data_IF_604609668893
#
_entry.id   IF_604609668893
#
_cell.length_a   1.000
_cell.length_b   1.000
_cell.length_c   1.000
_cell.angle_alpha   90.00
_cell.angle_beta   90.00
_cell.angle_gamma   90.00
#
_symmetry.space_group_name_H-M   'P 1'
#
loop_
_entity.id
_entity.type
_entity.pdbx_description
1 polymer ?
#
# COMPACT_ATOMS: atom_id res chain seq x y z
N UNK A 1 28.18 13.48 18.16
CA UNK A 1 29.48 12.65 17.97
C UNK A 1 29.03 11.00 17.47
N UNK A 2 29.26 11.05 16.28
CA UNK A 2 28.96 9.96 15.30
C UNK A 2 30.28 8.94 15.88
N UNK A 3 29.76 7.36 16.51
CA UNK A 3 31.24 6.60 16.76
C UNK A 3 31.91 6.66 15.64
N UNK A 4 33.42 7.02 15.51
CA UNK A 4 33.85 6.37 14.59
C UNK A 4 34.04 4.75 14.38
N UNK A 5 34.36 3.99 13.29
CA UNK A 5 34.59 2.83 13.08
C UNK A 5 33.88 1.70 13.90
N UNK A 6 32.73 1.67 13.47
CA UNK A 6 32.21 0.22 13.06
C UNK A 6 32.88 -0.20 11.88
N UNK A 7 33.51 -1.76 12.26
CA UNK A 7 33.94 -2.66 11.21
C UNK A 7 32.69 -2.98 10.02
N UNK A 8 32.86 -2.89 8.83
CA UNK A 8 31.57 -2.76 7.95
C UNK A 8 30.91 -4.13 8.01
N UNK A 9 31.70 -5.17 8.30
CA UNK A 9 31.16 -6.66 8.51
C UNK A 9 30.81 -6.21 9.60
N UNK A 10 30.91 -6.23 10.92
CA UNK A 10 29.96 -5.57 12.04
C UNK A 10 29.20 -5.46 12.07
N UNK A 11 28.98 -4.10 11.75
CA UNK A 11 27.56 -3.80 11.44
C UNK A 11 26.29 -4.49 10.50
N UNK A 12 27.21 -5.25 9.58
CA UNK A 12 26.10 -6.08 8.53
C UNK A 12 25.57 -7.26 9.42
N UNK A 13 26.91 -7.98 10.02
CA UNK A 13 26.59 -9.12 11.07
C UNK A 13 25.43 -8.70 11.93
N UNK A 14 25.49 -7.58 12.77
CA UNK A 14 24.53 -6.94 13.52
C UNK A 14 23.03 -6.78 12.81
N UNK A 15 23.40 -6.21 11.77
CA UNK A 15 21.61 -6.15 11.18
C UNK A 15 21.15 -7.01 10.61
N UNK A 16 22.10 -7.97 10.29
CA UNK A 16 21.51 -9.59 9.78
C UNK A 16 20.96 -9.97 11.33
N UNK A 17 21.30 -10.27 12.14
CA UNK A 17 20.99 -10.62 13.41
C UNK A 17 19.69 -10.07 14.05
N UNK A 18 19.31 -8.93 13.92
CA UNK A 18 18.26 -7.91 14.30
C UNK A 18 17.42 -8.51 13.18
N UNK A 19 17.64 -8.71 12.10
CA UNK A 19 16.37 -8.99 11.14
C UNK A 19 15.98 -10.63 11.32
N UNK A 20 17.12 -11.07 12.06
CA UNK A 20 16.59 -12.88 11.86
C UNK A 20 15.49 -12.59 13.27
N UNK A 21 16.15 -12.13 14.83
CA UNK A 21 15.35 -11.99 15.44
C UNK A 21 13.55 -11.30 15.22
N UNK A 22 13.65 -9.80 14.36
CA UNK A 22 12.04 -9.67 13.74
C UNK A 22 11.40 -10.98 12.91
N UNK A 23 12.10 -11.65 12.01
CA UNK A 23 11.52 -12.74 11.71
C UNK A 23 11.11 -13.98 12.60
N UNK A 24 11.99 -14.39 13.78
CA UNK A 24 11.72 -15.06 14.45
C UNK A 24 10.31 -14.35 15.68
N UNK A 25 10.23 -13.27 16.40
CA UNK A 25 8.88 -12.37 16.72
C UNK A 25 7.76 -12.39 15.38
N UNK A 26 7.89 -12.58 14.20
CA UNK A 26 6.70 -12.88 13.31
C UNK A 26 6.54 -13.96 13.12
N UNK A 27 7.23 -15.19 13.22
CA UNK A 27 6.66 -16.21 13.43
C UNK A 27 6.30 -16.71 14.25
N UNK A 28 6.49 -16.17 15.88
CA UNK A 28 5.84 -16.36 17.13
C UNK A 28 4.48 -15.62 16.57
N UNK A 29 3.73 -15.09 16.02
CA UNK A 29 2.61 -14.83 15.85
C UNK A 29 1.62 -15.54 15.16
N UNK A 30 2.43 -16.78 14.75
CA UNK A 30 1.69 -17.78 14.24
C UNK A 30 1.07 -18.83 15.39
N UNK A 31 1.47 -19.08 16.62
CA UNK A 31 1.42 -19.83 17.75
C UNK A 31 1.12 -19.42 19.05
N UNK A 32 1.60 -18.53 19.55
CA UNK A 32 1.30 -17.60 20.45
C UNK A 32 0.45 -16.86 20.81
N UNK A 33 -0.53 -17.75 21.54
CA UNK A 33 -1.58 -17.25 22.30
C UNK A 33 -2.29 -15.84 22.15
N UNK A 34 -1.54 -15.02 22.29
CA UNK A 34 -1.46 -13.37 23.26
C UNK A 34 -1.12 -12.37 21.56
N UNK A 35 -0.82 -13.11 21.14
CA UNK A 35 -0.57 -12.91 19.59
C UNK A 35 -1.78 -13.01 18.61
N UNK A 36 -2.65 -13.59 19.15
CA UNK A 36 -4.40 -13.94 18.56
C UNK A 36 -4.16 -14.72 17.45
N UNK A 37 -3.56 -15.65 17.00
CA UNK A 37 -3.10 -16.96 16.02
C UNK A 37 -4.34 -17.16 15.17
N UNK A 38 -4.88 -17.71 14.42
CA UNK A 38 -5.89 -18.30 14.17
C UNK A 38 -6.10 -19.33 14.39
N UNK A 39 -7.24 -20.07 14.89
CA UNK A 39 -7.08 -21.69 15.52
C UNK A 39 -6.16 -22.46 14.90
N UNK A 40 -5.61 -23.40 15.78
CA UNK A 40 -4.24 -24.25 15.42
C UNK A 40 -4.56 -25.68 14.86
N UNK A 41 -5.34 -25.46 13.80
CA UNK A 41 -5.43 -26.50 12.91
C UNK A 41 -4.43 -26.87 12.35
N UNK A 42 -3.99 -28.18 11.46
CA UNK A 42 -3.17 -28.51 10.14
C UNK A 42 -3.21 -27.80 9.40
N UNK A 43 -4.38 -27.29 8.82
CA UNK A 43 -4.38 -26.13 7.66
C UNK A 43 -3.89 -24.80 7.90
N UNK A 44 -4.38 -24.37 9.37
CA UNK A 44 -3.97 -23.13 9.34
C UNK A 44 -2.59 -22.89 9.78
N UNK A 45 -1.98 -23.93 10.14
CA UNK A 45 -0.64 -23.82 10.83
C UNK A 45 0.30 -23.87 9.44
N UNK A 46 0.22 -24.98 8.50
CA UNK A 46 0.47 -24.82 7.35
C UNK A 46 0.56 -23.64 6.45
N UNK A 47 -1.23 -23.00 6.25
CA UNK A 47 -1.22 -21.74 5.51
C UNK A 47 -0.43 -20.54 6.55
N UNK A 48 -0.51 -20.71 7.43
CA UNK A 48 0.23 -19.55 8.34
C UNK A 48 1.46 -19.61 7.93
N UNK A 49 2.70 -20.52 8.16
CA UNK A 49 3.61 -20.20 7.39
C UNK A 49 4.28 -19.83 5.79
N UNK A 50 2.84 -20.56 5.11
CA UNK A 50 3.18 -19.78 3.87
C UNK A 50 2.94 -18.45 3.52
N UNK A 51 1.87 -18.01 4.93
CA UNK A 51 1.49 -16.49 4.76
C UNK A 51 2.74 -15.59 5.22
N UNK A 52 3.30 -15.90 6.33
CA UNK A 52 4.85 -15.07 6.65
C UNK A 52 5.76 -15.16 5.42
N UNK A 53 5.77 -16.51 4.39
CA UNK A 53 6.61 -16.24 3.48
C UNK A 53 6.26 -15.60 2.10
N UNK A 54 4.89 -14.92 2.26
CA UNK A 54 4.34 -14.11 1.30
C UNK A 54 4.55 -12.62 1.70
N UNK A 55 4.94 -12.72 3.48
CA UNK A 55 5.14 -11.53 3.38
C UNK A 55 6.80 -10.77 3.51
N UNK A 56 7.19 -12.40 3.93
CA UNK A 56 9.17 -12.06 3.60
C UNK A 56 9.28 -11.51 1.87
N UNK A 57 8.84 -12.21 1.53
CA UNK A 57 8.67 -11.76 -0.42
C UNK A 57 8.13 -10.10 -0.29
N UNK A 58 6.92 -9.83 0.21
CA UNK A 58 6.75 -7.99 0.39
C UNK A 58 7.69 -7.27 0.79
N UNK A 59 8.14 -8.43 2.05
CA UNK A 59 9.50 -7.23 2.35
C UNK A 59 11.05 -7.39 1.51
N UNK A 60 11.21 -7.85 1.29
CA UNK A 60 12.17 -7.61 0.02
C UNK A 60 11.89 -6.55 -0.88
N UNK A 61 11.02 -6.85 -1.89
CA UNK A 61 10.62 -5.48 -2.33
C UNK A 61 10.54 -4.43 -1.49
N UNK A 62 9.99 -4.27 -0.74
CA UNK A 62 9.95 -3.07 -0.05
C UNK A 62 11.04 -2.50 0.86
N UNK A 63 11.95 -3.18 1.30
CA UNK A 63 13.23 -2.73 1.98
C UNK A 63 14.31 -2.27 0.79
N UNK A 64 13.76 -3.19 -0.04
CA UNK A 64 15.66 -3.16 -1.06
C UNK A 64 15.14 -2.12 -2.24
N UNK A 65 14.04 -2.37 -2.21
CA UNK A 65 13.48 -1.54 -4.08
C UNK A 65 12.46 0.37 -3.60
N UNK A 66 12.59 0.35 -3.09
CA UNK A 66 11.48 1.74 -2.22
C UNK A 66 12.15 3.17 -2.84
N UNK A 67 13.07 3.27 -3.72
CA UNK A 67 13.83 4.61 -4.83
C UNK A 67 12.56 5.43 -4.88
N UNK A 68 12.35 6.62 -4.62
CA UNK A 68 11.23 7.35 -4.73
C UNK A 68 11.91 8.28 -5.91
N UNK A 69 12.97 8.60 -6.28
CA UNK A 69 13.75 9.00 -7.63
C UNK A 69 13.21 8.29 -8.73
N UNK A 70 13.61 6.75 -8.16
CA UNK A 70 13.23 6.15 -9.71
C UNK A 70 12.30 5.11 -9.60
N UNK A 71 10.77 5.56 -9.07
CA UNK A 71 9.72 4.82 -8.74
C UNK A 71 9.42 3.73 -9.82
N UNK A 72 9.25 2.31 -9.40
CA UNK A 72 8.66 1.49 -9.87
C UNK A 72 7.48 0.82 -9.30
N UNK A 73 6.13 0.77 -10.55
CA UNK A 73 4.87 0.23 -10.09
C UNK A 73 5.38 -1.17 -9.54
N UNK A 74 4.82 -2.09 -8.60
CA UNK A 74 4.84 -2.98 -7.90
C UNK A 74 3.51 -3.59 -8.03
N UNK A 75 2.89 -4.89 -7.24
CA UNK A 75 1.99 -5.46 -6.85
C UNK A 75 1.81 -5.14 -4.94
N UNK A 76 1.15 -4.32 -4.36
CA UNK A 76 1.16 -4.33 -3.12
C UNK A 76 0.74 -5.70 -2.58
N UNK A 77 -0.08 -6.61 -3.21
CA UNK A 77 -0.30 -7.38 -2.89
C UNK A 77 -1.16 -8.29 -4.12
N UNK A 78 -0.70 -9.52 -3.66
CA UNK A 78 -0.91 -10.02 -5.53
C UNK A 78 -1.16 -11.60 -4.79
N UNK A 79 -1.69 -12.35 -6.19
CA UNK A 79 -2.30 -13.80 -6.03
C UNK A 79 -1.11 -14.97 -5.14
N UNK A 80 0.09 -14.40 -4.94
CA UNK A 80 0.96 -15.58 -4.54
C UNK A 80 1.50 -15.10 -3.09
N UNK A 81 1.15 -13.59 -2.97
CA UNK A 81 1.55 -13.00 -1.49
C UNK A 81 0.26 -12.08 -1.10
N UNK A 82 -0.51 -12.78 -0.66
CA UNK A 82 -2.48 -12.34 -0.38
C UNK A 82 -2.05 -11.76 0.65
N UNK A 83 -2.62 -11.34 1.21
CA UNK A 83 -3.23 -10.05 2.55
C UNK A 83 -4.57 -11.11 3.45
N UNK A 84 -4.45 -10.44 4.70
CA UNK A 84 -5.89 -10.56 5.50
C UNK A 84 -7.25 -10.71 4.87
N UNK A 85 -7.87 -9.53 3.66
CA UNK A 85 -8.33 -8.61 3.21
C UNK A 85 -8.17 -8.00 1.69
N UNK A 86 -7.35 -9.18 1.10
CA UNK A 86 -7.13 -9.15 -0.57
C UNK A 86 -8.66 -9.29 -1.02
N UNK A 87 -9.00 -8.37 -1.80
CA UNK A 87 -10.01 -8.31 -2.94
C UNK A 87 -9.55 -9.14 -3.76
N UNK A 88 -9.99 -10.84 -4.04
CA UNK A 88 -9.92 -11.55 -5.58
C UNK A 88 -9.80 -11.28 -6.71
N UNK A 89 -11.13 -9.68 -7.05
CA UNK A 89 -11.16 -9.12 -8.14
C UNK A 89 -10.28 -8.00 -8.29
N UNK A 90 -8.80 -7.69 -7.24
CA UNK A 90 -8.28 -6.59 -7.72
C UNK A 90 -6.71 -7.15 -7.92
N UNK A 91 -6.45 -6.39 -8.48
CA UNK A 91 -4.48 -6.00 -8.89
C UNK A 91 -4.43 -4.92 -8.05
N UNK A 92 -3.89 -4.78 -6.82
CA UNK A 92 -3.28 -3.56 -5.91
C UNK A 92 -2.03 -3.55 -6.54
N UNK A 93 -1.63 -2.16 -6.90
CA UNK A 93 -0.39 -1.54 -7.10
C UNK A 93 0.24 -0.37 -5.91
N UNK A 94 1.31 -0.43 -6.19
CA UNK A 94 2.24 0.55 -5.12
C UNK A 94 3.68 0.94 -6.02
N UNK A 95 3.94 2.01 -5.64
CA UNK A 95 5.00 2.90 -6.14
C UNK A 95 5.47 3.87 -4.85
N UNK A 96 6.97 4.17 -4.65
CA UNK A 96 7.50 5.05 -3.95
C UNK A 96 6.97 6.46 -4.51
N UNK A 97 6.91 7.44 -3.28
CA UNK A 97 6.97 8.60 -3.93
C UNK A 97 7.99 9.77 -2.64
N UNK A 98 8.43 10.89 -3.41
CA UNK A 98 8.48 12.03 -2.10
C UNK A 98 7.83 13.59 -2.57
N UNK A 99 6.43 13.30 -2.12
CA UNK A 99 5.42 14.18 -2.25
C UNK A 99 5.54 15.95 -2.61
N UNK A 100 7.08 16.22 -2.20
CA UNK A 100 7.85 17.09 -2.69
C UNK A 100 8.21 17.69 -3.96
N UNK A 101 8.33 16.25 -4.68
CA UNK A 101 8.70 16.24 -6.19
C UNK A 101 7.12 16.42 -7.15
N UNK A 102 7.47 16.20 -8.20
CA UNK A 102 6.58 16.24 -9.20
C UNK A 102 6.98 14.94 -10.48
N UNK A 103 5.77 13.90 -10.53
CA UNK A 103 6.15 12.56 -11.19
C UNK A 103 5.10 12.60 -12.27
N UNK A 104 5.05 12.20 -13.32
CA UNK A 104 4.32 11.88 -14.33
C UNK A 104 4.18 10.31 -14.46
N UNK A 105 2.58 9.71 -14.41
CA UNK A 105 1.97 8.38 -14.39
C UNK A 105 1.74 8.82 -15.92
N UNK A 106 1.88 7.71 -16.74
CA UNK A 106 1.42 7.60 -17.82
C UNK A 106 1.16 6.23 -18.01
N UNK A 107 0.35 5.65 -18.98
CA UNK A 107 0.01 4.01 -19.32
C UNK A 107 -1.12 4.25 -20.74
N UNK A 108 -1.51 2.67 -20.76
CA UNK A 108 -2.39 2.80 -22.20
C UNK A 108 -3.67 1.51 -21.91
N UNK A 109 -4.69 2.03 -22.13
CA UNK A 109 -6.29 1.04 -21.73
C UNK A 109 -6.65 0.36 -22.84
N UNK A 110 -7.19 -0.27 -23.05
CA UNK A 110 -8.83 -0.92 -23.95
C UNK A 110 -9.90 0.66 -24.09
N UNK A 111 -11.05 -0.63 -24.24
CA UNK A 111 -12.03 0.11 -24.59
C UNK A 111 -12.52 0.30 -22.48
N UNK A 112 -13.03 1.75 -22.45
CA UNK A 112 -13.49 1.91 -21.32
C UNK A 112 -14.43 2.63 -21.35
N UNK A 113 -15.59 2.56 -22.33
CA UNK A 113 -16.95 3.36 -22.43
C UNK A 113 -17.92 3.40 -21.04
N UNK A 114 -16.96 1.92 -20.93
CA UNK A 114 -18.28 2.05 -19.80
C UNK A 114 -18.35 2.08 -18.28
N UNK A 115 -17.09 2.90 -17.86
CA UNK A 115 -17.14 4.02 -17.13
C UNK A 115 -17.55 5.27 -17.44
N UNK A 116 -17.70 5.58 -18.74
CA UNK A 116 -18.94 6.91 -19.07
C UNK A 116 -20.46 6.59 -19.14
N UNK A 117 -20.65 4.62 -18.79
CA UNK A 117 -22.47 4.27 -18.69
C UNK A 117 -22.52 4.19 -20.36
N UNK A 118 -21.35 3.79 -20.72
CA UNK A 118 -21.84 3.65 -22.56
C UNK A 118 -21.27 1.97 -22.81
N UNK A 119 -22.43 1.42 -23.79
CA UNK A 119 -21.70 0.46 -24.00
C UNK A 119 -20.37 -0.48 -24.38
N UNK A 120 -19.88 -1.03 -23.77
CA UNK A 120 -18.54 -1.53 -24.12
C UNK A 120 -18.46 -2.18 -26.02
N UNK A 121 -17.42 -1.65 -26.23
CA UNK A 121 -17.41 -1.91 -27.95
C UNK A 121 -17.27 -3.48 -28.10
N UNK A 122 -17.58 -4.03 -29.31
CA UNK A 122 -17.63 -5.35 -29.38
C UNK A 122 -16.52 -5.75 -30.14
N UNK A 123 -16.18 -6.90 -29.30
CA UNK A 123 -15.02 -7.71 -29.83
C UNK A 123 -13.28 -7.13 -29.12
N UNK A 124 -13.12 -6.18 -28.91
CA UNK A 124 -12.19 -5.72 -27.94
C UNK A 124 -12.14 -5.85 -26.71
N UNK A 125 -10.74 -5.82 -26.29
CA UNK A 125 -10.32 -5.87 -24.80
C UNK A 125 -10.98 -4.47 -23.58
N UNK A 126 -11.35 -4.89 -22.16
CA UNK A 126 -11.67 -3.63 -22.50
C UNK A 126 -10.86 -3.45 -21.35
N UNK A 127 -11.13 -2.15 -20.65
CA UNK A 127 -10.16 -1.71 -19.60
C UNK A 127 -10.95 -2.03 -17.68
N UNK A 128 -10.04 -2.25 -16.99
CA UNK A 128 -11.09 -2.99 -16.42
C UNK A 128 -11.75 -2.35 -15.33
N UNK A 129 -13.21 -3.32 -14.78
CA UNK A 129 -14.13 -2.64 -13.85
C UNK A 129 -14.28 -1.02 -13.55
N UNK A 130 -13.09 -1.07 -12.29
CA UNK A 130 -12.83 0.10 -12.18
C UNK A 130 -11.20 0.55 -11.60
N UNK A 131 -10.91 1.85 -11.60
CA UNK A 131 -9.54 1.89 -11.83
C UNK A 131 -9.37 3.34 -10.51
N UNK A 132 -8.61 3.17 -10.06
CA UNK A 132 -8.07 4.17 -8.48
C UNK A 132 -7.23 4.18 -8.30
N UNK A 133 -6.30 5.61 -8.54
CA UNK A 133 -4.97 6.14 -7.81
C UNK A 133 -5.44 6.60 -6.30
N UNK A 134 -4.58 6.54 -5.36
CA UNK A 134 -4.31 7.26 -4.21
C UNK A 134 -2.78 7.42 -3.86
N UNK A 135 -2.80 9.23 -3.37
CA UNK A 135 -1.33 9.47 -2.93
C UNK A 135 -1.51 9.51 -1.71
N UNK A 136 -0.98 9.05 -1.14
CA UNK A 136 -0.60 8.97 0.96
C UNK A 136 0.52 9.41 1.70
N UNK A 137 0.11 9.69 2.61
CA UNK A 137 1.40 10.52 3.47
C UNK A 137 1.44 9.05 4.59
N UNK A 138 2.71 8.91 5.23
CA UNK A 138 2.63 7.67 6.62
C UNK A 138 3.05 6.43 5.71
N UNK A 139 2.98 5.32 6.88
CA UNK A 139 3.15 4.22 6.73
C UNK A 139 2.23 3.48 5.17
N UNK A 140 2.63 2.45 4.82
CA UNK A 140 1.15 1.09 4.98
C UNK A 140 0.82 1.08 5.83
N UNK A 141 -0.08 0.14 5.76
CA UNK A 141 -1.16 -0.84 6.78
C UNK A 141 -0.24 -1.90 7.10
N UNK A 142 -0.36 -1.71 8.73
CA UNK A 142 0.78 -2.97 8.92
C UNK A 142 1.90 -2.97 9.44
N UNK A 143 2.45 -1.71 9.02
CA UNK A 143 4.01 -1.34 9.01
C UNK A 143 4.44 -1.25 9.93
N UNK A 144 4.08 -1.01 11.71
CA UNK A 144 4.10 -0.68 12.87
C UNK A 144 3.74 -2.04 13.76
N UNK A 145 2.83 -2.93 13.05
CA UNK A 145 2.69 -4.22 13.99
C UNK A 145 1.29 -3.36 14.83
N UNK A 146 1.02 -2.44 15.06
CA UNK A 146 0.34 -1.70 16.22
C UNK A 146 -1.44 -1.22 15.58
N UNK A 147 -2.63 -1.33 15.93
CA UNK A 147 -3.54 -1.27 15.53
C UNK A 147 -3.57 0.56 15.78
N UNK A 148 -3.52 1.06 16.18
CA UNK A 148 -2.93 2.88 16.47
C UNK A 148 -2.45 3.23 15.16
N UNK A 149 -2.35 2.62 13.78
CA UNK A 149 -1.86 3.31 12.65
C UNK A 149 -3.32 3.22 11.91
N UNK A 150 -4.35 2.78 12.51
CA UNK A 150 -5.95 2.96 12.20
C UNK A 150 -6.56 4.19 12.47
N UNK A 151 -5.94 5.25 13.74
CA UNK A 151 -6.36 6.45 14.47
C UNK A 151 -6.13 7.23 12.98
N UNK A 152 -7.40 8.07 13.22
CA UNK A 152 -7.58 9.65 12.35
C UNK A 152 -6.41 10.06 12.31
N UNK A 153 -6.06 10.80 11.54
CA UNK A 153 -4.26 11.66 11.09
C UNK A 153 -3.34 11.05 10.80
N UNK A 154 -3.07 9.51 11.43
CA UNK A 154 -1.97 8.49 11.18
C UNK A 154 -1.33 8.31 9.78
N UNK A 155 -2.47 8.20 8.83
CA UNK A 155 -2.44 8.50 7.65
C UNK A 155 -3.10 9.24 6.95
N UNK A 156 -2.88 10.14 5.86
CA UNK A 156 -3.49 11.16 5.21
C UNK A 156 -3.53 10.86 3.68
N UNK A 157 -4.64 10.54 3.18
CA UNK A 157 -4.62 10.48 1.79
C UNK A 157 -4.15 12.41 1.31
N UNK A 158 -3.54 12.33 0.50
CA UNK A 158 -3.10 13.85 -0.08
C UNK A 158 -3.69 13.81 -0.94
N UNK A 159 -4.01 13.24 -2.30
CA UNK A 159 -5.04 13.37 -3.24
C UNK A 159 -5.48 12.09 -3.83
N UNK A 160 -6.43 11.95 -4.80
CA UNK A 160 -6.95 10.84 -5.58
C UNK A 160 -7.18 11.15 -7.26
N UNK A 161 -7.58 10.08 -7.71
CA UNK A 161 -8.13 10.08 -9.35
C UNK A 161 -8.46 8.88 -9.65
N UNK A 162 -9.90 8.56 -9.28
CA UNK A 162 -10.15 7.13 -10.26
C UNK A 162 -11.27 7.16 -11.85
N UNK A 163 -11.56 6.21 -12.25
CA UNK A 163 -12.12 6.25 -13.48
C UNK A 163 -13.71 6.83 -14.16
N UNK A 164 -14.17 7.07 -12.93
CA UNK A 164 -15.50 8.28 -13.05
C UNK A 164 -15.53 9.44 -13.41
N UNK A 165 -13.65 10.00 -12.90
CA UNK A 165 -13.02 11.29 -13.11
C UNK A 165 -12.38 11.37 -14.32
N UNK A 166 -11.08 10.70 -14.73
CA UNK A 166 -9.69 10.25 -15.23
C UNK A 166 -10.34 10.46 -16.67
N UNK A 167 -9.25 11.99 -17.18
CA UNK A 167 -9.47 11.73 -18.94
C UNK A 167 -8.55 10.80 -19.51
N UNK A 168 -8.94 10.46 -20.56
CA UNK A 168 -8.22 9.32 -21.57
C UNK A 168 -8.60 9.84 -23.04
N UNK A 169 -7.34 9.88 -23.88
CA UNK A 169 -7.36 10.30 -25.10
C UNK A 169 -8.36 9.24 -25.91
N UNK A 170 -8.19 9.99 -27.02
CA UNK A 170 -9.21 8.83 -27.86
C UNK A 170 -8.27 7.22 -28.66
N UNK A 171 -7.65 7.53 -28.12
CA UNK A 171 -6.30 6.11 -28.45
C UNK A 171 -5.71 5.24 -27.55
N UNK A 172 -6.43 5.89 -26.21
CA UNK A 172 -6.90 4.91 -25.00
C UNK A 172 -5.52 5.13 -24.42
N UNK A 173 -4.60 6.27 -24.81
CA UNK A 173 -3.64 6.76 -23.40
C UNK A 173 -4.30 7.82 -22.45
N UNK A 174 -3.25 7.79 -21.37
CA UNK A 174 -3.49 9.01 -20.25
C UNK A 174 -2.25 9.12 -19.45
N UNK A 175 -2.20 10.15 -19.40
CA UNK A 175 -1.07 10.74 -18.34
C UNK A 175 -1.92 11.94 -16.73
N UNK A 176 -0.87 11.16 -15.64
CA UNK A 176 -1.68 11.45 -14.08
C UNK A 176 -0.26 12.26 -14.27
N UNK A 177 -0.54 13.66 -13.52
CA UNK A 177 0.83 14.85 -13.10
C UNK A 177 0.49 14.64 -11.54
N UNK A 178 1.81 14.32 -11.06
CA UNK A 178 1.53 14.21 -9.46
C UNK A 178 2.42 15.21 -9.30
N UNK A 179 2.10 15.77 -8.30
CA UNK A 179 3.26 17.26 -7.41
C UNK A 179 2.35 17.89 -6.34
N UNK A 180 2.52 18.90 -5.26
CA UNK A 180 2.18 19.10 -4.18
C UNK A 180 0.75 19.71 -4.50
N UNK A 181 0.99 20.77 -5.31
CA UNK A 181 -0.03 21.71 -5.67
C UNK A 181 0.11 21.22 -7.61
N UNK A 182 -1.51 21.88 -8.08
CA UNK A 182 -1.72 21.66 -9.58
C UNK A 182 -0.95 23.00 -10.36
N UNK A 183 -0.19 22.59 -10.77
CA UNK A 183 0.30 24.18 -12.04
C UNK A 183 -0.83 24.74 -12.73
N UNK A 184 -0.28 26.20 -12.42
CA UNK A 184 -1.39 26.83 -12.59
C UNK A 184 -1.61 26.39 -13.92
N UNK A 185 -3.19 26.80 -15.11
CA UNK A 185 -3.32 26.38 -16.11
C UNK A 185 -3.40 25.45 -16.41
N UNK A 186 -3.14 24.66 -15.51
CA UNK A 186 -3.10 22.57 -15.82
C UNK A 186 -4.41 22.34 -15.98
N UNK A 187 -5.04 21.48 -16.88
CA UNK A 187 -6.33 20.77 -17.31
C UNK A 187 -6.59 19.23 -17.07
N UNK A 188 -5.19 18.69 -17.28
CA UNK A 188 -4.98 17.09 -17.56
C UNK A 188 -5.14 16.59 -15.94
N UNK A 189 -5.70 15.17 -15.82
CA UNK A 189 -5.42 14.32 -14.89
C UNK A 189 -4.01 14.41 -13.88
N UNK A 190 -4.49 15.04 -12.75
CA UNK A 190 -3.79 15.54 -11.58
C UNK A 190 -4.11 14.98 -10.41
N UNK A 191 -2.87 14.68 -9.27
CA UNK A 191 -3.27 14.32 -7.80
C UNK A 191 -2.33 14.66 -6.99
N UNK A 192 -2.54 15.57 -5.94
CA UNK A 192 -1.94 16.32 -4.93
C UNK A 192 -1.85 15.61 -4.25
N UNK A 193 0.50 15.71 -4.12
CA UNK A 193 0.71 15.26 -3.36
C UNK A 193 0.85 15.79 -2.11
N UNK A 194 0.42 17.27 -1.79
CA UNK A 194 0.70 17.90 -0.49
C UNK A 194 -0.99 18.06 -0.34
N UNK A 195 -1.09 18.18 1.49
CA UNK A 195 -1.90 18.09 1.81
C UNK A 195 -1.98 18.82 3.27
N UNK A 196 -2.48 20.06 3.58
CA UNK A 196 -2.52 20.59 4.65
C UNK A 196 -4.00 19.88 5.58
N UNK A 197 -3.16 19.91 7.16
CA UNK A 197 -4.11 19.15 7.99
C UNK A 197 -4.48 20.01 9.06
N UNK A 198 -5.32 20.35 9.45
CA UNK A 198 -5.64 21.07 10.84
C UNK A 198 -5.51 20.45 12.51
N UNK A 199 -5.30 19.17 12.22
CA UNK A 199 -5.18 18.46 13.32
C UNK A 199 -3.65 17.76 13.22
N UNK A 200 -2.76 18.46 14.95
CA UNK A 200 -1.56 17.54 14.68
C UNK A 200 -1.52 16.05 14.38
N UNK A 201 -0.61 15.64 14.30
CA UNK A 201 -0.05 13.78 13.84
C UNK A 201 -0.14 13.63 15.58
N UNK A 202 -1.16 12.48 15.51
CA UNK A 202 -1.68 11.78 16.81
C UNK A 202 -0.26 10.67 17.36
N UNK A 203 0.60 10.31 16.72
CA UNK A 203 1.73 10.32 17.51
C UNK A 203 3.04 11.06 17.34
N UNK A 204 3.43 12.11 16.58
CA UNK A 204 4.31 13.24 16.64
C UNK A 204 4.10 14.16 16.48
N UNK A 205 3.96 14.81 17.29
CA UNK A 205 3.38 16.17 17.58
C UNK A 205 4.26 17.36 17.11
N UNK A 206 5.33 17.51 16.45
CA UNK A 206 6.24 17.59 16.39
C UNK A 206 6.23 18.06 14.21
N UNK A 207 5.17 17.23 14.13
CA UNK A 207 5.10 16.94 12.68
C UNK A 207 4.09 18.18 12.54
N UNK A 208 4.68 19.06 11.69
CA UNK A 208 3.66 20.53 11.53
C UNK A 208 2.84 19.94 10.23
N UNK A 209 1.96 21.13 9.88
CA UNK A 209 0.55 20.57 9.36
C UNK A 209 0.47 20.09 7.45
N UNK A 210 1.92 20.72 7.17
CA UNK A 210 1.69 19.74 5.63
C UNK A 210 1.89 18.29 5.93
N UNK A 211 1.57 17.39 4.70
CA UNK A 211 1.90 15.86 4.50
C UNK A 211 1.93 15.74 3.71
N UNK A 212 3.15 15.52 3.32
CA UNK A 212 3.76 15.36 1.90
C UNK A 212 3.56 13.64 1.70
N UNK A 213 2.64 13.54 0.55
CA UNK A 213 2.73 12.06 0.17
C UNK A 213 4.23 10.61 0.37
N UNK A 214 4.10 9.69 0.61
CA UNK A 214 5.30 9.06 0.52
C UNK A 214 5.18 7.74 -0.40
N UNK A 215 4.13 7.71 -1.20
CA UNK A 215 4.03 6.55 -1.64
C UNK A 215 2.66 7.12 -2.69
N UNK A 216 2.46 6.30 -4.07
CA UNK A 216 1.01 6.28 -4.94
C UNK A 216 0.76 4.88 -4.22
N UNK A 217 -0.41 4.86 -4.52
CA UNK A 217 -0.93 3.27 -4.17
C UNK A 217 -2.53 3.27 -4.89
N UNK A 218 -2.69 1.92 -5.41
CA UNK A 218 -4.53 2.14 -5.86
C UNK A 218 -4.56 0.76 -6.53
N UNK A 219 -5.55 0.13 -7.07
CA UNK A 219 -6.77 -1.16 -7.39
C UNK A 219 -7.15 -0.93 -8.92
N UNK A 220 -6.77 -2.06 -9.41
CA UNK A 220 -7.83 -2.25 -10.27
C UNK A 220 -8.52 -3.38 -10.32
N UNK A 221 -10.08 -2.93 -10.35
CA UNK A 221 -11.02 -3.65 -9.67
C UNK A 221 -11.45 -4.54 -11.54
N UNK A 222 -11.47 -5.75 -11.32
CA UNK A 222 -12.17 -6.93 -12.60
C UNK A 222 -13.65 -6.95 -12.02
N UNK A 223 -14.50 -7.36 -12.65
CA UNK A 223 -15.61 -7.76 -12.94
C UNK A 223 -16.03 -8.99 -13.64
N UNK A 224 -15.28 -9.36 -14.90
CA UNK A 224 -14.83 -10.04 -15.70
C UNK A 224 -13.92 -10.17 -16.77
N UNK A 225 -13.00 -10.94 -15.96
CA UNK A 225 -11.74 -11.92 -16.04
C UNK A 225 -11.46 -12.28 -17.26
N UNK A 226 -12.44 -12.43 -18.26
CA UNK A 226 -12.89 -12.71 -19.48
C UNK A 226 -12.18 -11.76 -20.52
N UNK A 227 -12.64 -10.64 -20.31
CA UNK A 227 -12.90 -9.84 -21.48
C UNK A 227 -12.02 -8.30 -20.83
N UNK A 228 -12.07 -8.64 -19.74
CA UNK A 228 -11.06 -6.94 -18.88
C UNK A 228 -9.71 -7.18 -18.85
N UNK A 229 -8.76 -6.41 -19.22
CA UNK A 229 -7.19 -6.44 -19.16
C UNK A 229 -6.63 -5.32 -18.30
N UNK A 230 -5.77 -5.97 -17.46
CA UNK A 230 -4.58 -5.17 -16.73
C UNK A 230 -4.43 -3.82 -17.40
N UNK A 231 -4.13 -2.78 -16.62
CA UNK A 231 -3.79 -1.76 -17.59
C UNK A 231 -1.96 -1.86 -17.18
N UNK A 232 -1.09 -2.12 -17.80
CA UNK A 232 -0.01 -1.22 -17.93
C UNK A 232 0.46 0.21 -17.39
N UNK A 233 1.15 0.69 -16.80
CA UNK A 233 1.49 2.20 -16.26
C UNK A 233 2.48 2.09 -15.59
N UNK A 234 3.30 3.06 -16.42
CA UNK A 234 4.67 3.29 -15.61
C UNK A 234 4.67 5.06 -15.02
N UNK A 235 6.08 4.82 -13.81
CA UNK A 235 6.07 6.24 -13.43
C UNK A 235 7.30 6.77 -13.34
N UNK A 236 7.77 7.92 -13.78
CA UNK A 236 8.98 8.68 -13.77
C UNK A 236 8.94 9.99 -12.53
N UNK A 237 9.93 10.30 -12.10
CA UNK A 237 10.15 11.49 -11.32
C UNK A 237 10.62 12.54 -12.39
N UNK A 238 9.94 13.88 -12.79
CA UNK A 238 10.29 14.72 -13.54
C UNK A 238 11.60 15.00 -13.38
N UNK A 239 12.44 15.64 -14.04
CA UNK A 239 13.78 16.04 -13.42
C UNK A 239 14.93 15.10 -13.28
N UNK A 240 14.36 13.91 -12.83
CA UNK A 240 15.75 12.64 -12.30
C UNK A 240 15.82 11.71 -13.96
N UNK A 241 15.05 12.19 -15.06
CA UNK A 241 15.30 11.72 -15.93
C UNK A 241 16.74 10.87 -16.50
N UNK A 242 17.36 9.97 -16.70
CA UNK A 242 18.56 9.78 -17.06
C UNK A 242 19.77 9.71 -15.59
N UNK A 243 19.27 10.04 -14.63
CA UNK A 243 20.42 10.12 -13.13
C UNK A 243 20.12 8.73 -12.89
N UNK A 244 21.47 7.79 -12.47
CA UNK A 244 21.88 6.57 -11.78
C UNK A 244 22.06 6.87 -9.93
N UNK A 245 21.52 5.52 -9.55
CA UNK A 245 21.57 5.55 -8.17
C UNK A 245 22.81 6.03 -7.55
N UNK A 246 22.59 6.31 -6.45
CA UNK A 246 24.22 6.52 -6.01
C UNK A 246 25.07 5.05 -5.22
N UNK A 247 26.40 5.02 -5.38
CA UNK A 247 26.80 3.65 -4.82
C UNK A 247 25.94 3.05 -3.42
N UNK A 248 25.76 1.95 -3.39
CA UNK A 248 24.86 1.04 -2.56
C UNK A 248 26.09 0.83 -0.79
N UNK A 249 26.18 1.51 0.09
CA UNK A 249 26.89 1.51 0.82
C UNK A 249 26.50 0.68 2.27
N UNK A 250 27.23 0.46 2.99
CA UNK A 250 27.03 -0.08 3.97
C UNK A 250 25.91 -0.37 5.06
N UNK A 251 25.93 1.08 4.97
CA UNK A 251 24.83 1.76 6.02
C UNK A 251 23.21 1.79 5.28
N UNK A 252 23.12 1.91 4.49
CA UNK A 252 22.31 1.53 3.47
C UNK A 252 21.78 -0.03 3.41
N UNK A 253 22.25 -1.00 3.11
CA UNK A 253 22.52 -2.33 3.31
C UNK A 253 21.90 -2.99 4.68
N UNK A 254 22.70 -2.41 5.64
CA UNK A 254 22.30 -2.50 7.51
C UNK A 254 20.85 -2.21 7.52
N UNK A 255 20.55 -1.05 7.29
CA UNK A 255 19.31 -0.32 7.51
C UNK A 255 18.26 -1.28 6.82
N UNK A 256 18.37 -1.54 5.40
CA UNK A 256 17.36 -2.14 5.07
C UNK A 256 17.22 -3.65 4.89
N UNK A 257 17.78 -4.01 5.69
CA UNK A 257 18.07 -5.36 6.36
C UNK A 257 17.36 -5.45 7.56
N UNK A 258 17.83 -4.49 8.18
CA UNK A 258 16.37 -4.31 9.57
C UNK A 258 14.85 -4.32 9.21
N UNK A 259 14.78 -3.21 8.05
CA UNK A 259 13.45 -3.07 7.96
C UNK A 259 12.48 -3.82 7.00
N UNK A 260 13.23 -4.84 6.57
CA UNK A 260 12.99 -5.92 5.90
C UNK A 260 11.83 -7.12 7.34
N UNK A 261 12.98 -6.64 8.23
CA UNK A 261 12.66 -7.89 9.87
C UNK A 261 10.96 -7.22 10.23
N UNK A 262 11.25 -6.10 10.27
CA UNK A 262 10.41 -5.01 11.25
C UNK A 262 8.87 -5.35 10.28
N UNK A 263 9.27 -4.55 8.53
CA UNK A 263 8.05 -4.95 7.79
C UNK A 263 7.27 -6.29 7.79
N UNK A 264 7.71 -7.54 7.92
CA UNK A 264 7.40 -8.85 8.58
C UNK A 264 6.60 -8.95 9.45
N UNK A 265 7.19 -8.66 10.25
CA UNK A 265 6.98 -8.21 12.00
C UNK A 265 5.61 -7.73 12.58
N UNK A 266 5.01 -6.46 11.91
CA UNK A 266 4.97 -5.53 11.71
C UNK A 266 3.41 -6.32 10.94
N UNK A 267 3.59 -6.91 9.78
CA UNK A 267 2.48 -7.40 9.09
C UNK A 267 1.35 -8.45 9.97
N UNK A 268 2.63 -9.44 10.31
CA UNK A 268 1.64 -10.59 10.82
C UNK A 268 0.90 -9.82 12.52
N UNK A 269 1.92 -9.04 13.12
CA UNK A 269 1.48 -8.76 14.73
C UNK A 269 0.19 -7.77 14.08
N UNK A 270 0.29 -7.06 13.24
CA UNK A 270 -0.85 -6.20 12.70
C UNK A 270 -2.02 -7.01 12.36
N UNK A 271 -2.22 -7.85 11.61
CA UNK A 271 -3.56 -8.51 10.79
C UNK A 271 -4.09 -9.47 11.83
N UNK A 272 -3.47 -10.15 12.47
CA UNK A 272 -3.92 -10.86 13.56
C UNK A 272 -4.90 -10.31 14.65
N UNK A 273 -3.75 -8.78 14.98
CA UNK A 273 -4.69 -8.08 15.64
C UNK A 273 -6.21 -7.59 15.46
N UNK A 274 -6.07 -7.01 13.78
CA UNK A 274 -7.01 -6.31 13.05
C UNK A 274 -8.24 -7.86 12.98
N UNK A 275 -8.31 -9.20 12.77
CA UNK A 275 -8.67 -9.80 12.22
C UNK A 275 -9.50 -10.22 13.46
N UNK A 276 -9.06 -10.13 14.82
CA UNK A 276 -9.32 -10.76 15.94
C UNK A 276 -10.04 -9.28 16.81
N UNK A 277 -10.01 -8.06 16.67
CA UNK A 277 -10.07 -6.89 17.80
C UNK A 277 -11.27 -6.07 16.74
N UNK A 278 -10.84 -5.64 15.96
CA UNK A 278 -11.56 -4.86 15.23
C UNK A 278 -12.68 -5.52 14.17
N UNK A 279 -12.37 -7.09 13.36
CA UNK A 279 -13.34 -7.60 13.07
C UNK A 279 -13.98 -8.14 13.55
N UNK A 280 -13.81 -8.75 14.93
CA UNK A 280 -14.38 -9.75 16.33
C UNK A 280 -14.54 -11.09 15.73
N UNK A 281 -13.58 -11.84 14.77
CA UNK A 281 -13.82 -12.71 13.83
C UNK A 281 -14.13 -14.11 15.04
N UNK A 282 -13.20 -13.91 15.87
CA UNK A 282 -13.52 -15.03 17.01
C UNK A 282 -14.22 -14.61 18.55
N UNK A 283 -15.04 -13.36 18.03
CA UNK A 283 -16.17 -13.25 19.17
C UNK A 283 -15.35 -11.49 19.66
N UNK A 284 -16.41 -10.87 20.25
CA UNK A 284 -15.53 -9.85 20.53
C UNK A 284 -14.67 -9.45 21.43
N UNK A 285 -13.85 -8.53 21.33
CA UNK A 285 -12.55 -8.27 22.53
C UNK A 285 -12.37 -6.89 22.30
N UNK A 286 -12.17 -6.60 23.64
CA UNK A 286 -11.82 -5.10 24.46
C UNK A 286 -10.45 -4.55 23.52
N UNK A 287 -10.46 -3.53 22.72
CA UNK A 287 -9.20 -2.99 22.38
C UNK A 287 -9.48 -2.29 20.71
N UNK A 288 -11.07 -2.65 20.27
CA UNK A 288 -11.19 -1.71 19.31
C UNK A 288 -10.74 -0.36 19.22
N UNK A 289 -10.32 0.51 18.66
CA UNK A 289 -10.16 1.99 18.41
C UNK A 289 -11.43 2.47 17.86
N UNK A 290 -12.42 3.48 18.77
CA UNK A 290 -13.48 4.13 18.54
C UNK A 290 -13.28 4.60 17.24
N UNK A 291 -15.27 3.78 16.66
CA UNK A 291 -15.42 4.06 15.07
C UNK A 291 -14.46 3.42 14.25
N UNK A 292 -13.39 2.17 14.44
CA UNK A 292 -13.08 1.71 13.80
C UNK A 292 -13.35 -0.02 13.90
N UNK A 293 -14.07 -0.42 14.82
CA UNK A 293 -15.35 -1.84 14.85
C UNK A 293 -16.03 -1.94 13.86
N UNK A 294 -15.99 -3.51 13.10
CA UNK A 294 -16.98 -3.77 12.35
C UNK A 294 -18.49 -3.81 13.03
N UNK A 295 -19.33 -3.33 12.19
CA UNK A 295 -20.51 -3.71 12.93
C UNK A 295 -20.90 -5.58 12.88
N UNK A 296 -21.26 -5.92 14.04
CA UNK A 296 -21.64 -7.98 13.92
C UNK A 296 -22.56 -7.79 13.43
N UNK A 297 -23.05 -8.88 12.55
CA UNK A 297 -24.31 -9.59 11.84
C UNK A 297 -24.74 -8.37 11.52
N UNK A 298 -24.21 -7.32 10.80
CA UNK A 298 -24.98 -6.28 10.09
C UNK A 298 -23.91 -5.68 8.97
N UNK A 299 -24.41 -5.02 7.73
CA UNK A 299 -23.72 -4.32 6.76
C UNK A 299 -22.77 -3.23 7.70
N UNK A 300 -21.79 -2.77 6.84
CA UNK A 300 -20.92 -1.55 6.80
C UNK A 300 -21.86 -0.71 5.99
N UNK A 301 -21.64 0.54 6.60
CA UNK A 301 -22.05 1.32 5.85
C UNK A 301 -21.61 1.73 4.44
N UNK A 302 -22.21 1.76 3.65
CA UNK A 302 -21.09 1.71 2.47
C UNK A 302 -20.64 3.47 2.06
N UNK A 303 -19.58 2.83 1.93
CA UNK A 303 -18.95 4.13 1.29
C UNK A 303 -18.25 4.52 0.30
N UNK A 304 -17.83 5.05 -0.70
CA UNK A 304 -17.41 5.79 -1.62
C UNK A 304 -15.88 4.72 -1.78
N UNK A 305 -15.65 3.84 -3.20
CA UNK A 305 -14.25 3.46 -2.81
C UNK A 305 -13.15 3.90 -2.67
N UNK A 306 -12.55 3.71 -1.67
CA UNK A 306 -11.26 4.08 -0.61
C UNK A 306 -10.00 3.12 -0.33
N UNK A 307 -9.02 3.46 -0.19
CA UNK A 307 -7.76 2.96 -0.04
C UNK A 307 -8.11 2.38 1.42
N UNK A 308 -8.29 3.22 2.28
CA UNK A 308 -8.47 2.93 3.96
C UNK A 308 -9.82 1.97 4.53
N UNK A 309 -10.60 1.70 3.38
CA UNK A 309 -11.71 0.37 3.68
C UNK A 309 -11.17 -0.62 2.29
N UNK A 310 -10.85 -2.19 3.05
CA UNK A 310 -10.60 -3.05 2.32
C UNK A 310 -11.69 -3.58 1.34
N UNK A 311 -13.02 -2.91 1.61
CA UNK A 311 -14.50 -3.14 0.60
C UNK A 311 -13.99 -2.63 -0.43
N UNK A 312 -13.20 -2.88 -1.29
CA UNK A 312 -13.85 -2.33 -2.79
C UNK A 312 -13.58 -3.36 -3.79
N UNK A 313 -15.26 -4.09 -3.16
CA UNK A 313 -15.17 -5.38 -3.96
C UNK A 313 -16.06 -4.88 -5.43
N UNK A 314 -16.06 -5.50 -6.93
CA UNK A 314 -16.66 -5.01 -7.71
C UNK A 314 -18.25 -5.10 -7.90
N UNK A 315 -18.73 -5.73 -6.67
CA UNK A 315 -20.08 -5.47 -6.15
C UNK A 315 -20.45 -4.54 -5.28
N UNK A 316 -19.20 -3.78 -4.95
CA UNK A 316 -19.91 -2.49 -3.87
C UNK A 316 -20.15 -1.25 -4.29
N UNK A 317 -20.62 -1.40 -5.81
CA UNK A 317 -21.39 -0.11 -6.43
C UNK A 317 -23.18 -0.20 -6.34
#
# INVERSE_FOLDING_TARGET
MTPANSDPGTLLRAAWDDMIQSLQAARDALDQPELMPAPATERNLAEGYRYLAGYLHSAIERAFHDDPQRPQFRNALSVITRGTIDNADAIYFYAPLDGRNSYLISGRMGDNRHWRGEPPAPGVPRAPHYLIFEASSGGLTGDTGDLGELRPGVKSQTGRLDSSAMQVEADGTFEILLAPERPAGYRGNFIATLKMVDKPHPTDPDLGPARYASYISGRQLFNDWEHEEAIHFDIVQLGAEGSQPPPYTVECAARQIRQMGEIVRGQLHFWNAFWTIPMGTYGERSGSLPGVAFPRNAFNRINAASGATGGGMSTNL
#
